data_IF_297904116918
#
_entry.id   IF_297904116918
#
_cell.length_a   1.000
_cell.length_b   1.000
_cell.length_c   1.000
_cell.angle_alpha   90.00
_cell.angle_beta   90.00
_cell.angle_gamma   90.00
#
_symmetry.space_group_name_H-M   'P 1'
#
loop_
_entity.id
_entity.type
_entity.pdbx_description
1 polymer ?
#
# COMPACT_ATOMS: atom_id res chain seq x y z
N UNK A 1 22.86 8.42 5.98
CA UNK A 1 21.47 9.62 5.52
C UNK A 1 21.37 8.71 4.01
N UNK A 2 20.28 9.35 3.23
CA UNK A 2 20.19 8.90 1.89
C UNK A 2 19.10 9.40 0.98
N UNK A 3 19.79 10.00 0.58
CA UNK A 3 19.81 11.13 -0.51
C UNK A 3 18.12 11.43 -1.28
N UNK A 4 17.88 12.41 -1.20
CA UNK A 4 16.42 12.20 -1.80
C UNK A 4 16.28 13.19 -3.14
N UNK A 5 16.06 12.72 -4.04
CA UNK A 5 16.21 13.25 -5.42
C UNK A 5 15.04 14.19 -6.04
N UNK A 6 13.80 13.98 -5.34
CA UNK A 6 12.54 14.66 -5.53
C UNK A 6 11.51 14.18 -3.77
N UNK A 7 10.85 15.22 -4.10
CA UNK A 7 9.45 14.79 -2.54
C UNK A 7 8.43 15.76 -3.05
N UNK A 8 7.74 15.16 -4.26
CA UNK A 8 6.70 16.33 -5.06
C UNK A 8 5.27 15.51 -3.90
N UNK A 9 4.20 16.67 -4.27
CA UNK A 9 2.59 16.47 -4.27
C UNK A 9 1.86 15.95 -5.10
N UNK A 10 1.72 14.62 -5.46
CA UNK A 10 0.63 14.04 -6.32
C UNK A 10 -0.90 14.30 -6.75
N UNK A 11 -1.27 14.18 -5.17
CA UNK A 11 -2.54 14.11 -5.25
C UNK A 11 -2.57 15.67 -4.09
N UNK A 12 -3.86 16.17 -3.37
CA UNK A 12 -4.45 16.76 -2.87
C UNK A 12 -3.95 16.49 -1.34
N UNK A 13 -3.56 15.22 -1.11
CA UNK A 13 -3.16 14.41 0.11
C UNK A 13 -1.78 14.17 -0.34
N UNK A 14 -1.40 13.36 -1.41
CA UNK A 14 -0.38 12.55 -1.67
C UNK A 14 1.16 12.88 -2.33
N UNK A 15 2.17 12.31 -1.35
CA UNK A 15 3.51 12.32 -2.01
C UNK A 15 3.76 11.22 -2.58
N UNK A 16 4.76 11.58 -3.91
CA UNK A 16 5.39 10.76 -4.55
C UNK A 16 6.92 11.18 -3.70
N UNK A 17 7.59 10.07 -3.30
CA UNK A 17 9.32 10.62 -3.70
C UNK A 17 10.45 9.37 -3.53
N UNK A 18 11.68 9.65 -4.41
CA UNK A 18 12.20 9.05 -4.69
C UNK A 18 13.35 9.71 -3.58
N UNK A 19 14.42 8.00 -3.71
CA UNK A 19 15.05 8.07 -2.50
C UNK A 19 16.63 7.44 -3.41
N UNK A 20 17.48 7.50 -3.09
CA UNK A 20 18.87 6.69 -3.80
C UNK A 20 18.90 5.64 -2.36
N UNK A 21 18.61 4.40 -2.69
CA UNK A 21 18.62 3.58 -1.50
C UNK A 21 19.53 2.09 -2.50
N UNK A 22 20.27 2.05 -3.11
CA UNK A 22 21.38 0.93 -3.87
C UNK A 22 21.41 -0.31 -3.24
N UNK A 23 20.98 -0.86 -1.99
CA UNK A 23 21.28 -1.68 -1.07
C UNK A 23 19.43 -2.16 -1.20
N UNK A 24 18.70 -1.76 -1.39
CA UNK A 24 17.25 -1.89 -0.84
C UNK A 24 17.38 -2.02 -2.34
N UNK A 25 17.37 -1.43 -3.12
CA UNK A 25 16.82 -2.18 -4.86
C UNK A 25 17.44 -3.16 -5.28
N UNK A 26 18.44 -3.68 -4.94
CA UNK A 26 19.66 -4.84 -5.61
C UNK A 26 18.15 -6.42 -5.17
N UNK A 27 17.82 -6.30 -4.18
CA UNK A 27 16.54 -7.40 -3.49
C UNK A 27 15.43 -6.82 -3.45
N UNK A 28 15.13 -5.80 -3.97
CA UNK A 28 13.65 -5.63 -3.81
C UNK A 28 12.85 -6.21 -5.10
N UNK A 29 11.62 -7.27 -4.61
CA UNK A 29 10.40 -7.72 -5.48
C UNK A 29 8.81 -7.07 -5.10
N UNK A 30 8.03 -7.17 -5.95
CA UNK A 30 7.17 -6.34 -5.71
C UNK A 30 6.20 -7.07 -4.53
N UNK A 31 5.73 -6.84 -3.61
CA UNK A 31 4.64 -6.38 -2.29
C UNK A 31 5.38 -6.35 -1.20
N UNK A 32 6.95 -5.93 -1.45
CA UNK A 32 7.45 -5.71 -0.13
C UNK A 32 7.26 -3.94 -0.04
N UNK A 33 7.92 -3.72 1.55
CA UNK A 33 7.84 -2.34 1.58
C UNK A 33 9.44 -2.13 2.41
N UNK A 34 9.62 -0.84 2.77
CA UNK A 34 10.37 -0.25 3.91
C UNK A 34 10.12 0.61 4.49
N UNK A 35 10.96 0.90 5.89
CA UNK A 35 10.82 1.80 6.96
C UNK A 35 11.49 3.12 6.51
N UNK A 36 11.03 4.38 6.48
CA UNK A 36 11.64 5.71 5.93
C UNK A 36 11.20 6.16 7.12
N UNK A 37 12.58 6.85 7.44
CA UNK A 37 12.94 7.90 8.69
C UNK A 37 13.09 9.20 8.52
N UNK A 38 12.70 10.39 8.73
CA UNK A 38 12.79 11.48 8.00
C UNK A 38 14.01 12.08 7.99
N UNK A 39 14.01 12.29 9.95
CA UNK A 39 15.13 12.81 10.64
C UNK A 39 15.51 11.29 12.01
N UNK A 40 16.42 11.89 12.60
CA UNK A 40 17.72 10.69 13.38
C UNK A 40 15.98 10.36 14.64
N UNK A 41 15.35 11.25 15.23
CA UNK A 41 14.67 11.05 16.14
C UNK A 41 13.05 10.83 15.68
N UNK A 42 12.66 10.66 14.23
CA UNK A 42 11.40 10.82 13.56
C UNK A 42 11.28 9.42 13.58
N UNK A 43 9.88 8.69 13.97
CA UNK A 43 9.00 7.24 13.41
C UNK A 43 9.69 6.91 12.35
N UNK A 44 9.55 5.63 12.45
CA UNK A 44 9.88 5.29 10.91
C UNK A 44 8.36 4.68 10.46
N UNK A 45 8.18 5.05 9.15
CA UNK A 45 7.26 5.02 8.66
C UNK A 45 7.16 3.59 7.30
N UNK A 46 6.17 3.01 7.89
CA UNK A 46 6.19 1.74 6.48
C UNK A 46 5.79 2.32 5.35
N UNK A 47 6.59 2.04 4.32
CA UNK A 47 6.10 2.30 2.95
C UNK A 47 6.71 1.61 2.23
N UNK A 48 4.92 0.92 1.46
CA UNK A 48 5.63 0.22 0.34
C UNK A 48 5.88 0.85 -0.89
N UNK A 49 6.87 -0.09 -1.22
CA UNK A 49 7.42 -0.08 -2.62
C UNK A 49 6.54 0.11 -3.94
N UNK A 50 6.44 1.17 -3.87
CA UNK A 50 6.11 1.68 -5.71
C UNK A 50 6.36 1.55 -6.95
N UNK A 51 7.36 1.71 -6.65
CA UNK A 51 8.22 1.51 -8.51
C UNK A 51 9.81 1.22 -8.25
N UNK A 52 10.93 1.09 -8.78
CA UNK A 52 12.36 1.21 -8.23
C UNK A 52 13.23 1.13 -9.50
N UNK A 53 13.91 1.49 -9.89
CA UNK A 53 15.16 1.52 -11.13
C UNK A 53 16.43 0.75 -9.88
N UNK A 54 16.67 -0.57 -10.52
CA UNK A 54 17.36 -1.38 -9.80
C UNK A 54 19.06 -0.77 -10.59
N UNK A 55 19.28 -0.01 -12.35
CA UNK A 55 20.51 0.34 -12.40
C UNK A 55 20.84 1.68 -12.09
N UNK A 56 20.05 2.60 -11.53
CA UNK A 56 20.22 3.91 -11.01
C UNK A 56 19.79 3.56 -9.05
N UNK A 57 20.07 2.36 -8.96
CA UNK A 57 19.59 2.13 -7.21
C UNK A 57 18.49 3.47 -6.53
N UNK A 58 17.38 3.93 -7.32
CA UNK A 58 16.37 4.46 -6.92
C UNK A 58 15.40 3.53 -6.38
N UNK A 59 14.63 3.81 -4.92
CA UNK A 59 13.29 3.53 -4.94
C UNK A 59 12.26 4.70 -4.86
N UNK A 60 11.09 4.61 -4.96
CA UNK A 60 10.38 5.42 -4.87
C UNK A 60 8.90 4.94 -4.23
N UNK A 61 8.43 5.77 -3.61
CA UNK A 61 7.65 5.75 -2.44
C UNK A 61 6.19 6.46 -3.12
N UNK A 62 4.83 5.97 -2.34
CA UNK A 62 3.78 6.83 -2.59
C UNK A 62 3.27 6.70 -0.97
N UNK A 63 2.84 7.98 -0.54
CA UNK A 63 2.55 7.86 0.55
C UNK A 63 1.56 8.94 0.90
N UNK A 64 0.49 8.80 2.19
CA UNK A 64 -0.69 10.30 2.29
C UNK A 64 0.01 10.77 3.33
N UNK A 65 -0.26 11.82 3.44
CA UNK A 65 0.04 12.76 4.95
C UNK A 65 -1.35 12.33 5.44
N UNK A 66 -1.19 11.46 6.53
CA UNK A 66 -2.50 11.35 7.65
C UNK A 66 -1.88 11.48 9.13
N UNK A 67 -0.99 11.83 9.70
CA UNK A 67 -0.39 12.04 11.05
C UNK A 67 0.91 12.58 10.79
N UNK A 68 1.39 12.99 12.02
CA UNK A 68 2.85 14.17 12.33
C UNK A 68 3.84 13.29 11.42
N UNK A 69 4.11 12.33 11.60
CA UNK A 69 5.40 11.56 10.67
C UNK A 69 5.62 11.90 9.34
N UNK A 70 3.86 11.22 8.73
CA UNK A 70 3.99 11.70 7.19
C UNK A 70 4.04 13.21 6.95
N UNK A 71 3.91 13.80 7.62
CA UNK A 71 3.49 15.77 7.41
C UNK A 71 5.13 15.89 7.31
N UNK A 72 6.11 15.46 8.52
CA UNK A 72 7.31 15.72 8.43
C UNK A 72 7.94 15.38 7.47
N UNK A 73 7.70 14.08 6.85
CA UNK A 73 8.38 13.64 5.53
C UNK A 73 7.58 14.42 4.61
N UNK A 74 6.85 14.85 4.25
CA UNK A 74 6.21 15.83 3.12
C UNK A 74 7.20 17.41 3.05
N UNK A 75 8.26 17.54 4.11
CA UNK A 75 9.09 18.21 4.32
C UNK A 75 10.39 18.43 3.96
N UNK A 76 10.17 16.95 3.33
CA UNK A 76 12.43 16.64 3.08
C UNK A 76 12.27 16.91 2.23
N UNK A 77 13.94 17.84 1.45
CA UNK A 77 13.76 17.84 0.21
C UNK A 77 15.23 17.16 -0.11
N UNK A 78 16.07 16.95 0.81
CA UNK A 78 17.69 16.79 0.19
C UNK A 78 17.97 15.23 0.37
N UNK A 79 17.37 15.05 2.23
CA UNK A 79 17.78 13.82 2.55
C UNK A 79 17.07 13.01 3.36
N UNK A 80 16.90 11.67 3.78
CA UNK A 80 16.17 11.19 4.98
C UNK A 80 17.37 10.96 5.53
N UNK A 81 17.01 10.38 7.10
CA UNK A 81 17.86 9.92 7.77
C UNK A 81 17.87 8.29 7.68
N UNK A 82 17.18 7.53 7.32
CA UNK A 82 17.01 6.02 7.39
C UNK A 82 16.54 5.16 6.17
N UNK A 83 16.32 4.51 5.34
CA UNK A 83 15.74 3.77 4.89
C UNK A 83 16.17 2.47 5.40
N UNK A 84 15.35 1.81 5.80
CA UNK A 84 15.22 -0.31 6.15
C UNK A 84 14.45 -1.04 5.23
N UNK A 85 15.29 -1.83 4.51
CA UNK A 85 14.32 -2.65 4.03
C UNK A 85 15.05 -3.37 2.71
N UNK A 86 14.65 -3.99 1.73
CA UNK A 86 13.30 -4.16 1.69
C UNK A 86 12.76 -5.35 2.58
N UNK A 87 11.37 -5.11 3.22
CA UNK A 87 10.53 -6.02 4.35
C UNK A 87 10.02 -6.49 3.82
N UNK A 88 9.40 -7.47 5.32
CA UNK A 88 8.33 -8.39 4.39
C UNK A 88 8.29 -9.04 3.18
N UNK A 89 7.01 -9.88 2.86
CA UNK A 89 7.68 -11.50 1.82
C UNK A 89 6.99 -10.52 0.90
N UNK A 90 7.83 -11.41 -0.16
CA UNK A 90 7.35 -11.07 -1.48
C UNK A 90 5.56 -11.07 -1.65
N UNK A 91 4.82 -10.55 -2.98
CA UNK A 91 3.91 -11.07 -2.75
C UNK A 91 3.84 -12.73 -4.14
N UNK A 92 3.09 -13.33 -3.84
CA UNK A 92 3.36 -14.70 -3.28
C UNK A 92 2.91 -15.17 -5.43
N UNK A 93 2.59 -14.09 -5.66
CA UNK A 93 1.81 -14.37 -7.46
C UNK A 93 3.14 -13.99 -8.49
N UNK A 94 3.75 -12.87 -7.99
CA UNK A 94 5.34 -12.71 -8.74
C UNK A 94 6.50 -13.25 -7.97
N UNK A 95 6.56 -13.71 -6.96
CA UNK A 95 7.68 -15.04 -6.25
C UNK A 95 7.31 -16.43 -7.19
N UNK A 96 6.19 -16.55 -7.45
CA UNK A 96 5.58 -18.07 -7.88
C UNK A 96 5.14 -17.88 -9.55
N UNK A 97 5.58 -17.31 -10.09
CA UNK A 97 4.93 -16.57 -11.49
C UNK A 97 4.22 -17.65 -12.17
N UNK A 98 5.29 -18.70 -12.24
CA UNK A 98 4.70 -20.16 -13.34
C UNK A 98 3.38 -20.58 -12.62
N UNK A 99 2.94 -20.66 -11.24
CA UNK A 99 1.94 -21.39 -10.91
C UNK A 99 0.78 -20.41 -11.12
N UNK A 100 0.91 -19.26 -11.51
CA UNK A 100 -0.05 -18.09 -11.69
C UNK A 100 -0.12 -17.94 -13.03
N UNK A 101 0.79 -18.35 -14.22
CA UNK A 101 0.53 -17.69 -15.08
C UNK A 101 -0.90 -17.66 -16.15
N UNK A 102 -1.46 -18.98 -15.96
CA UNK A 102 -3.17 -19.58 -16.80
C UNK A 102 -3.74 -18.98 -15.52
N UNK A 103 -3.64 -18.12 -14.93
CA UNK A 103 -4.89 -17.42 -13.74
C UNK A 103 -5.37 -16.23 -14.29
N UNK A 104 -6.79 -15.69 -14.33
CA UNK A 104 -7.30 -14.86 -14.32
C UNK A 104 -7.55 -14.17 -12.75
N UNK A 105 -6.63 -12.91 -12.81
CA UNK A 105 -6.32 -12.08 -11.80
C UNK A 105 -7.26 -10.79 -11.48
N UNK A 106 -7.55 -10.83 -10.64
CA UNK A 106 -8.15 -8.95 -10.35
C UNK A 106 -7.64 -8.48 -9.57
N UNK A 107 -7.18 -7.43 -9.49
CA UNK A 107 -6.34 -6.09 -8.01
C UNK A 107 -7.48 -5.42 -7.89
N UNK A 108 -7.77 -4.66 -6.46
CA UNK A 108 -8.92 -4.22 -6.41
C UNK A 108 -7.89 -3.46 -4.91
N UNK A 109 -7.98 -1.73 -5.67
CA UNK A 109 -7.11 -1.18 -5.29
C UNK A 109 -7.90 0.12 -5.02
N UNK A 110 -7.58 0.57 -3.35
CA UNK A 110 -8.57 1.84 -2.62
C UNK A 110 -7.74 3.13 -2.57
N UNK A 111 -7.54 4.31 -2.64
CA UNK A 111 -7.05 4.93 -2.66
C UNK A 111 -5.01 4.75 -2.58
N UNK A 112 -4.66 5.29 -1.76
CA UNK A 112 -3.24 4.86 -1.74
C UNK A 112 -2.61 3.73 -1.81
N UNK A 113 -4.01 2.38 -2.43
CA UNK A 113 -3.30 0.99 -2.19
C UNK A 113 -3.15 1.20 -4.01
N UNK A 114 -3.50 2.06 -4.54
CA UNK A 114 -3.32 1.68 -5.72
C UNK A 114 -1.48 2.11 -6.20
N UNK A 115 -0.78 2.53 -5.30
CA UNK A 115 0.59 2.41 -5.61
C UNK A 115 1.52 0.97 -5.19
N UNK A 116 1.19 0.59 -3.91
CA UNK A 116 1.77 -0.97 -4.17
C UNK A 116 0.95 -2.38 -4.87
N UNK A 117 -0.37 -1.97 -5.47
CA UNK A 117 -0.37 -2.47 -6.78
C UNK A 117 0.57 -2.53 -8.13
N UNK A 118 0.74 -1.40 -8.33
CA UNK A 118 1.51 -0.73 -9.51
C UNK A 118 2.66 -1.63 -9.31
N UNK A 119 3.63 -2.07 -8.83
CA UNK A 119 5.07 -3.04 -9.38
C UNK A 119 4.79 -4.44 -9.59
N UNK A 120 3.46 -4.65 -8.13
CA UNK A 120 2.90 -6.32 -8.73
C UNK A 120 2.18 -6.49 -10.16
N UNK A 121 0.86 -5.65 -10.69
CA UNK A 121 1.02 -5.79 -11.78
C UNK A 121 1.98 -5.54 -13.10
N UNK A 122 2.77 -4.25 -13.14
CA UNK A 122 3.81 -4.16 -13.78
C UNK A 122 5.10 -5.49 -13.84
N UNK A 123 5.50 -6.28 -13.37
CA UNK A 123 5.90 -7.64 -12.57
C UNK A 123 5.40 -8.19 -13.54
N UNK A 124 3.76 -8.88 -13.57
CA UNK A 124 3.24 -9.55 -13.79
C UNK A 124 3.32 -9.85 -15.68
N UNK A 125 2.62 -8.30 -15.83
CA UNK A 125 3.11 -7.55 -17.26
C UNK A 125 4.41 -7.92 -17.96
N UNK A 126 5.43 -7.71 -17.79
CA UNK A 126 6.55 -7.38 -17.95
C UNK A 126 7.41 -8.97 -18.18
N UNK A 127 6.35 -9.74 -17.61
CA UNK A 127 6.22 -11.62 -17.73
C UNK A 127 5.49 -12.14 -18.71
N UNK A 128 4.22 -11.43 -19.10
CA UNK A 128 3.69 -11.24 -19.98
C UNK A 128 2.14 -12.13 -19.24
N UNK A 129 1.72 -11.80 -18.57
CA UNK A 129 0.45 -11.88 -17.35
C UNK A 129 -0.08 -10.40 -17.94
N UNK A 130 -1.08 -10.73 -18.29
CA UNK A 130 -2.21 -9.00 -17.96
C UNK A 130 -3.32 -9.87 -17.07
N UNK A 131 -3.35 -8.72 -16.32
CA UNK A 131 -4.11 -8.40 -14.96
C UNK A 131 -5.60 -7.70 -14.78
N UNK A 132 -6.88 -7.83 -14.82
CA UNK A 132 -7.63 -6.69 -14.43
C UNK A 132 -7.45 -5.38 -13.02
N UNK A 133 -7.48 -4.57 -13.01
CA UNK A 133 -7.47 -3.66 -11.93
C UNK A 133 -8.86 -2.85 -11.98
N UNK A 134 -9.16 -3.06 -10.16
CA UNK A 134 -10.36 -2.49 -10.46
C UNK A 134 -9.73 -0.95 -9.07
N UNK A 135 -10.01 0.05 -9.28
CA UNK A 135 -9.42 1.27 -8.45
C UNK A 135 -10.47 1.88 -8.12
N UNK A 136 -10.19 2.05 -6.50
CA UNK A 136 -11.07 2.95 -6.12
C UNK A 136 -10.60 4.35 -5.42
N UNK A 137 -11.21 5.72 -5.78
CA UNK A 137 -10.85 6.50 -4.59
C UNK A 137 -12.21 7.12 -4.09
N UNK A 138 -12.44 8.61 -3.18
CA UNK A 138 -12.88 9.26 -2.96
C UNK A 138 -13.87 10.69 -4.07
N UNK A 139 -12.52 10.69 -4.97
CA UNK A 139 -12.90 11.71 -6.09
C UNK A 139 -12.17 11.43 -7.39
N UNK A 140 -12.19 11.88 -8.42
CA UNK A 140 -11.36 11.34 -9.61
C UNK A 140 -9.83 12.19 -9.59
N UNK A 141 -9.84 13.63 -8.63
CA UNK A 141 -8.53 14.01 -8.02
C UNK A 141 -7.81 13.08 -7.17
N UNK A 142 -8.37 12.31 -6.78
CA UNK A 142 -7.67 11.32 -5.42
C UNK A 142 -7.29 9.77 -6.77
N UNK A 143 -7.72 9.85 -7.48
CA UNK A 143 -7.10 8.65 -8.78
C UNK A 143 -5.19 8.65 -8.64
N UNK A 144 -4.53 7.67 -8.33
CA UNK A 144 -3.33 7.91 -8.22
C UNK A 144 -2.58 7.08 -9.15
N UNK A 145 -2.04 7.97 -10.43
CA UNK A 145 -1.15 6.92 -11.06
C UNK A 145 -1.70 6.13 -12.46
N UNK A 146 -3.04 6.75 -12.67
CA UNK A 146 -3.52 6.10 -13.74
C UNK A 146 -2.58 5.82 -15.40
N UNK A 147 -2.37 7.04 -15.99
CA UNK A 147 -1.13 6.93 -17.09
C UNK A 147 -0.63 5.62 -17.09
N UNK A 148 0.21 5.51 -15.66
CA UNK A 148 0.94 4.27 -15.83
C UNK A 148 0.07 3.25 -15.55
N UNK A 149 -0.84 3.00 -15.08
CA UNK A 149 -1.42 1.40 -14.65
C UNK A 149 -2.38 1.25 -15.92
N UNK A 150 -2.49 1.97 -16.60
CA UNK A 150 -3.64 1.80 -17.87
C UNK A 150 -2.56 1.07 -19.35
N UNK A 151 -1.14 1.24 -19.09
CA UNK A 151 -0.16 0.98 -19.66
C UNK A 151 0.36 -1.08 -19.64
N UNK A 152 0.07 -1.28 -18.39
CA UNK A 152 0.66 -2.57 -17.55
C UNK A 152 -0.77 -3.45 -17.20
N UNK A 153 -2.07 -3.02 -17.44
CA UNK A 153 -3.06 -3.72 -16.90
C UNK A 153 -4.22 -4.20 -18.97
N UNK A 154 -4.61 -5.27 -18.52
CA UNK A 154 -5.48 -5.69 -19.55
C UNK A 154 -6.59 -4.89 -19.75
N UNK A 155 -7.31 -4.90 -18.19
CA UNK A 155 -8.65 -4.01 -18.32
C UNK A 155 -8.64 -3.55 -17.03
N UNK A 156 -8.76 -1.59 -16.75
CA UNK A 156 -9.12 -0.91 -15.77
C UNK A 156 -10.56 -0.73 -15.56
N UNK A 157 -10.64 -0.68 -14.29
CA UNK A 157 -12.31 -0.04 -14.12
C UNK A 157 -12.09 0.88 -12.83
N UNK A 158 -12.67 1.69 -12.42
CA UNK A 158 -12.92 3.31 -11.68
C UNK A 158 -13.72 3.04 -11.15
N UNK A 159 -13.89 3.34 -9.85
CA UNK A 159 -15.34 3.72 -8.84
C UNK A 159 -14.41 5.03 -8.17
N UNK A 160 -15.74 5.92 -8.15
CA UNK A 160 -15.61 6.99 -7.28
C UNK A 160 -16.91 7.20 -6.53
N UNK A 161 -16.74 7.85 -5.08
CA UNK A 161 -17.54 7.48 -4.37
C UNK A 161 -18.69 8.78 -4.55
N UNK A 162 -17.99 9.97 -5.39
CA UNK A 162 -19.09 10.86 -5.67
C UNK A 162 -19.31 10.87 -6.97
N UNK A 163 -18.88 9.91 -7.56
CA UNK A 163 -19.26 9.87 -8.66
C UNK A 163 -18.74 10.55 -9.88
N UNK A 164 -17.71 11.61 -9.42
CA UNK A 164 -16.80 12.26 -10.68
C UNK A 164 -16.12 11.64 -11.66
N UNK A 165 -15.65 10.19 -11.33
CA UNK A 165 -15.22 9.42 -12.11
C UNK A 165 -15.39 7.67 -12.47
N UNK A 166 -15.73 7.07 -13.67
CA UNK A 166 -16.21 5.65 -13.51
C UNK A 166 -17.29 5.24 -12.94
N UNK A 167 -17.56 4.21 -12.44
CA UNK A 167 -18.80 3.63 -11.43
C UNK A 167 -18.98 4.42 -10.31
N UNK A 168 -20.30 5.53 -10.02
CA UNK A 168 -20.35 6.01 -8.81
C UNK A 168 -20.76 4.82 -7.65
N UNK A 169 -19.71 4.65 -6.83
CA UNK A 169 -19.71 3.93 -5.59
C UNK A 169 -18.64 3.29 -5.02
N UNK A 170 -18.53 1.90 -4.46
CA UNK A 170 -17.32 1.56 -4.00
C UNK A 170 -16.77 0.28 -5.30
N UNK A 171 -15.31 0.12 -5.11
CA UNK A 171 -15.13 -0.96 -5.56
C UNK A 171 -16.04 -2.27 -5.49
N UNK A 172 -16.17 -2.56 -4.35
CA UNK A 172 -17.02 -3.49 -4.01
C UNK A 172 -18.61 -3.67 -5.57
N UNK A 173 -18.87 -2.36 -5.58
CA UNK A 173 -20.09 -2.48 -6.95
C UNK A 173 -19.70 -2.61 -7.79
N UNK A 174 -18.27 -2.92 -8.57
CA UNK A 174 -17.87 -3.31 -9.82
C UNK A 174 -17.04 -4.25 -9.33
N UNK A 175 -16.94 -5.14 -8.70
CA UNK A 175 -16.00 -6.14 -8.35
C UNK A 175 -17.33 -7.37 -8.28
N UNK A 176 -18.77 -7.17 -7.23
CA UNK A 176 -19.20 -8.26 -7.40
C UNK A 176 -19.79 -8.87 -8.88
N UNK A 177 -20.69 -8.14 -9.53
CA UNK A 177 -20.94 -8.85 -10.91
C UNK A 177 -20.06 -9.44 -11.55
N UNK A 178 -19.03 -9.32 -11.48
CA UNK A 178 -17.59 -9.89 -12.61
C UNK A 178 -17.01 -11.03 -11.81
N UNK A 179 -17.18 -10.82 -10.39
CA UNK A 179 -16.23 -11.72 -9.02
C UNK A 179 -15.98 -13.38 -9.70
N UNK A 180 -16.91 -14.04 -10.46
CA UNK A 180 -16.86 -15.24 -11.12
C UNK A 180 -15.94 -14.85 -12.20
N UNK A 181 -16.06 -14.37 -12.92
CA UNK A 181 -14.54 -14.40 -13.94
C UNK A 181 -13.44 -14.68 -13.25
N UNK A 182 -13.00 -14.54 -12.21
CA UNK A 182 -11.45 -14.80 -11.73
C UNK A 182 -11.31 -15.72 -10.86
N UNK A 183 -9.99 -16.21 -10.95
CA UNK A 183 -9.19 -17.50 -10.43
C UNK A 183 -8.95 -16.76 -9.21
N UNK A 184 -9.18 -15.43 -8.82
CA UNK A 184 -7.72 -14.84 -7.66
C UNK A 184 -8.58 -13.27 -7.70
N UNK A 185 -8.52 -12.86 -6.53
CA UNK A 185 -8.66 -11.02 -6.40
C UNK A 185 -7.38 -10.95 -5.18
N UNK A 186 -6.62 -9.47 -5.70
CA UNK A 186 -5.91 -9.39 -4.63
C UNK A 186 -6.35 -8.27 -4.11
N UNK A 187 -6.80 -7.51 -2.96
CA UNK A 187 -7.22 -6.48 -2.55
C UNK A 187 -5.87 -5.57 -1.46
N UNK A 188 -6.30 -4.44 -2.01
CA UNK A 188 -4.96 -3.73 -1.02
C UNK A 188 -5.28 -1.80 -1.27
N UNK A 189 -5.86 -1.74 0.40
CA UNK A 189 -6.03 -0.33 0.26
C UNK A 189 -6.47 -0.26 2.27
N UNK A 190 -7.91 0.66 2.31
CA UNK A 190 -8.01 0.74 3.34
C UNK A 190 -8.49 -0.60 4.15
N UNK A 191 -8.59 -0.62 5.23
CA UNK A 191 -8.50 -1.96 6.37
C UNK A 191 -10.26 -2.49 5.65
N UNK A 192 -11.04 -1.56 6.05
CA UNK A 192 -12.56 -1.46 5.76
C UNK A 192 -13.18 -1.67 4.63
N UNK A 193 -12.54 -1.08 3.80
CA UNK A 193 -12.33 -1.91 2.01
C UNK A 193 -12.05 -3.39 1.97
N UNK A 194 -10.64 -3.74 2.33
CA UNK A 194 -10.41 -4.90 2.61
C UNK A 194 -11.55 -6.27 3.21
N UNK A 195 -12.14 -5.82 4.43
CA UNK A 195 -13.05 -6.41 4.73
C UNK A 195 -14.03 -6.53 3.73
N UNK A 196 -14.52 -5.61 2.86
CA UNK A 196 -15.92 -5.86 2.52
C UNK A 196 -15.17 -6.77 1.21
N UNK A 197 -14.27 -5.79 0.43
CA UNK A 197 -13.88 -6.93 -0.76
C UNK A 197 -13.89 -8.54 -0.18
N UNK A 198 -13.30 -8.92 0.51
CA UNK A 198 -13.45 -10.53 1.41
C UNK A 198 -15.00 -10.57 1.18
N UNK A 199 -15.89 -9.99 2.42
CA UNK A 199 -17.25 -10.33 2.00
C UNK A 199 -18.00 -10.61 0.90
N UNK A 200 -17.28 -9.90 0.01
CA UNK A 200 -18.12 -10.11 -1.56
C UNK A 200 -17.41 -11.45 -1.88
N UNK A 201 -16.27 -11.76 -2.33
CA UNK A 201 -15.59 -12.42 -2.87
C UNK A 201 -15.84 -14.31 -1.60
N UNK A 202 -15.87 -14.01 -0.88
CA UNK A 202 -16.67 -14.84 -0.01
C UNK A 202 -17.69 -15.98 -0.70
N UNK A 203 -18.83 -15.03 -1.31
CA UNK A 203 -19.74 -15.74 -1.71
C UNK A 203 -19.69 -16.36 -2.63
N UNK A 204 -18.66 -15.63 -3.55
CA UNK A 204 -18.25 -15.98 -4.72
C UNK A 204 -17.35 -17.16 -4.93
N UNK A 205 -16.89 -17.93 -3.45
CA UNK A 205 -15.99 -18.62 -3.28
C UNK A 205 -14.33 -18.24 -4.22
N UNK A 206 -14.75 -16.66 -4.20
CA UNK A 206 -13.25 -16.68 -5.41
C UNK A 206 -11.87 -16.12 -3.94
N UNK A 207 -10.93 -16.86 -4.36
CA UNK A 207 -9.59 -16.83 -3.45
C UNK A 207 -9.12 -15.60 -3.48
N UNK A 208 -8.72 -14.92 -1.80
CA UNK A 208 -9.01 -13.65 -1.97
C UNK A 208 -7.10 -13.48 -0.97
N UNK A 209 -6.64 -12.75 -1.47
CA UNK A 209 -5.23 -11.74 -0.66
C UNK A 209 -5.43 -10.64 -0.49
N UNK A 210 -5.48 -10.11 0.62
CA UNK A 210 -4.93 -8.97 1.23
C UNK A 210 -3.82 -8.66 1.89
N UNK A 211 -3.70 -7.13 1.22
CA UNK A 211 -2.23 -6.64 2.08
C UNK A 211 -2.29 -5.81 3.11
N UNK A 212 -1.79 -6.48 4.46
CA UNK A 212 -2.89 -5.90 5.54
C UNK A 212 -1.35 -5.05 5.71
N UNK A 213 -2.01 -3.78 6.40
CA UNK A 213 -1.34 -2.09 6.81
C UNK A 213 -1.56 -1.83 8.21
N UNK A 214 -1.44 -2.82 9.21
CA UNK A 214 -1.52 -2.42 10.51
C UNK A 214 -0.52 -1.71 11.20
N UNK A 215 -0.33 -1.32 12.16
CA UNK A 215 0.66 -0.21 13.13
C UNK A 215 2.03 -1.38 12.95
N UNK A 216 2.94 -0.68 12.50
CA UNK A 216 4.77 -0.51 12.67
C UNK A 216 5.53 -0.39 13.12
N UNK A 217 6.47 -0.40 13.91
CA UNK A 217 7.39 0.13 14.56
C UNK A 217 8.71 -0.34 14.10
N UNK A 218 9.59 -1.39 14.49
CA UNK A 218 10.77 -1.99 13.87
C UNK A 218 11.30 -2.85 12.68
N UNK A 219 9.73 -3.18 12.11
CA UNK A 219 9.81 -4.33 10.92
C UNK A 219 10.69 -5.39 11.19
N UNK A 220 11.20 -5.51 12.24
CA UNK A 220 12.39 -7.20 12.27
C UNK A 220 11.20 -8.04 12.82
N UNK A 221 9.92 -7.69 13.43
CA UNK A 221 8.80 -9.13 14.05
C UNK A 221 9.66 -9.21 15.61
N UNK A 222 9.94 -8.27 16.15
CA UNK A 222 10.91 -8.53 17.62
C UNK A 222 9.85 -7.74 18.66
N UNK A 223 9.31 -6.34 17.66
CA UNK A 223 8.28 -5.60 19.06
C UNK A 223 6.94 -6.22 19.01
N UNK A 224 6.09 -6.59 17.62
CA UNK A 224 5.09 -7.53 17.98
C UNK A 224 3.95 -6.46 17.60
N UNK A 225 4.38 -5.38 17.05
CA UNK A 225 3.63 -3.88 17.12
C UNK A 225 1.98 -4.18 15.81
N UNK A 226 3.08 -4.83 14.73
CA UNK A 226 2.41 -5.27 13.57
C UNK A 226 1.39 -7.01 13.59
N UNK A 227 1.32 -7.18 14.56
CA UNK A 227 0.42 -8.65 14.95
C UNK A 227 -0.90 -8.36 14.56
N UNK A 228 -1.33 -9.15 13.94
CA UNK A 228 -2.18 -9.61 13.08
C UNK A 228 -2.92 -11.08 12.94
N UNK A 229 -4.26 -11.57 13.39
CA UNK A 229 -4.79 -12.83 13.83
C UNK A 229 -4.62 -13.24 11.94
N UNK A 230 -4.59 -14.65 11.87
CA UNK A 230 -5.04 -15.16 10.43
C UNK A 230 -5.02 -16.76 10.86
N UNK A 231 -6.39 -17.09 10.29
CA UNK A 231 -6.76 -18.57 11.05
C UNK A 231 -6.45 -19.35 12.32
N UNK A 232 -6.87 -18.08 13.25
CA UNK A 232 -6.63 -18.45 14.75
C UNK A 232 -5.35 -18.35 15.75
N UNK A 233 -4.53 -18.10 14.32
CA UNK A 233 -2.81 -17.77 14.90
C UNK A 233 -2.53 -16.43 14.58
N UNK A 234 -1.84 -15.88 15.90
CA UNK A 234 -0.54 -14.26 15.75
C UNK A 234 0.03 -14.31 14.34
N UNK A 235 0.26 -13.82 13.89
CA UNK A 235 1.21 -13.14 12.65
C UNK A 235 1.82 -12.07 12.34
N UNK A 236 3.01 -11.54 12.51
CA UNK A 236 3.66 -10.63 12.42
C UNK A 236 3.50 -10.06 10.55
N UNK A 237 2.71 -8.47 10.24
CA UNK A 237 2.77 -8.30 9.32
C UNK A 237 3.95 -8.31 8.50
N UNK A 238 5.47 -7.80 9.38
CA UNK A 238 6.10 -7.36 8.59
C UNK A 238 7.49 -8.50 8.58
N UNK A 239 6.86 -9.61 9.04
CA UNK A 239 7.92 -11.28 8.77
C UNK A 239 7.03 -11.96 7.77
N UNK A 240 5.62 -12.57 8.28
CA UNK A 240 5.28 -13.46 7.91
C UNK A 240 4.47 -12.62 6.47
N UNK A 241 4.00 -11.37 6.24
CA UNK A 241 2.90 -10.51 5.59
C UNK A 241 3.86 -9.72 4.48
N UNK A 242 3.60 -8.64 4.16
CA UNK A 242 2.22 -8.04 4.37
C UNK A 242 0.42 -8.92 4.05
N UNK A 243 1.40 -9.71 2.86
CA UNK A 243 0.09 -9.75 2.36
C UNK A 243 -0.79 -11.62 2.89
N UNK A 244 -1.43 -11.79 3.19
CA UNK A 244 -2.18 -12.56 3.53
C UNK A 244 -3.77 -13.20 2.92
N UNK A 245 -4.24 -14.71 3.24
CA UNK A 245 -5.23 -15.19 2.88
C UNK A 245 -6.63 -14.50 3.27
N UNK A 246 -7.39 -13.53 2.70
CA UNK A 246 -8.26 -12.37 3.23
C UNK A 246 -9.04 -13.05 4.07
N UNK A 247 -9.48 -14.42 3.72
CA UNK A 247 -10.96 -15.04 4.07
C UNK A 247 -10.27 -15.65 5.55
N UNK A 248 -9.29 -15.14 5.92
CA UNK A 248 -8.41 -16.10 7.03
C UNK A 248 -8.32 -15.25 8.20
N UNK A 249 -8.56 -13.80 8.09
CA UNK A 249 -8.17 -12.36 8.51
C UNK A 249 -9.10 -12.57 9.98
N UNK A 250 -9.37 -11.63 10.97
CA UNK A 250 -9.54 -11.30 12.25
C UNK A 250 -9.75 -9.74 11.97
N UNK A 251 -10.52 -9.27 10.89
CA UNK A 251 -10.72 -7.89 10.83
C UNK A 251 -10.98 -6.80 11.65
N UNK A 252 -12.13 -7.48 12.21
CA UNK A 252 -12.34 -6.88 13.86
C UNK A 252 -11.07 -6.77 14.71
N UNK A 253 -10.66 -7.43 14.80
CA UNK A 253 -9.18 -7.26 15.82
C UNK A 253 -8.48 -6.65 15.53
N UNK A 254 -8.21 -6.40 14.38
CA UNK A 254 -7.14 -5.88 13.47
C UNK A 254 -7.38 -4.05 13.24
N UNK A 255 -8.81 -4.26 13.03
CA UNK A 255 -9.06 -2.39 13.23
C UNK A 255 -8.89 -2.16 14.52
N UNK A 256 -9.54 -2.96 15.59
CA UNK A 256 -9.66 -2.17 17.42
C UNK A 256 -7.78 -2.03 17.04
N UNK A 257 -6.70 -2.79 16.53
CA UNK A 257 -5.64 -2.57 17.40
C UNK A 257 -5.04 -1.23 16.58
N UNK A 258 -5.54 -1.08 15.31
CA UNK A 258 -5.44 0.42 14.74
C UNK A 258 -5.53 1.65 14.97
N UNK A 259 -6.98 1.58 16.42
CA UNK A 259 -7.06 2.62 17.23
C UNK A 259 -6.77 2.62 18.50
N UNK A 260 -5.40 1.86 18.97
CA UNK A 260 -5.19 2.07 19.79
C UNK A 260 -4.22 3.03 20.38
N UNK A 261 -3.15 3.75 19.80
CA UNK A 261 -3.05 5.28 19.89
C UNK A 261 -3.07 6.21 19.01
N UNK A 262 -4.79 6.54 18.33
CA UNK A 262 -5.24 7.26 17.53
C UNK A 262 -5.60 8.76 18.40
N UNK A 263 -5.41 8.73 19.88
CA UNK A 263 -5.77 9.93 20.47
C UNK A 263 -4.21 10.66 20.82
N UNK A 264 -3.13 9.66 21.08
CA UNK A 264 -1.77 10.56 21.24
C UNK A 264 -1.34 10.80 19.82
N UNK A 265 -1.67 9.74 18.42
CA UNK A 265 -1.16 10.67 17.53
C UNK A 265 -2.04 11.86 16.81
N UNK A 266 -3.34 12.31 17.07
CA UNK A 266 -3.78 13.06 16.97
C UNK A 266 -3.30 14.56 17.76
N UNK A 267 -2.90 14.15 18.97
CA UNK A 267 -2.19 15.35 19.79
C UNK A 267 -0.96 15.49 19.47
N UNK A 268 -0.25 14.64 18.84
CA UNK A 268 1.10 14.97 18.24
C UNK A 268 1.16 15.74 17.07
N UNK A 269 0.10 15.39 15.93
CA UNK A 269 -0.06 16.09 15.19
C UNK A 269 -0.33 17.42 14.95
N UNK A 270 -1.46 17.69 16.05
CA UNK A 270 -1.84 19.25 16.37
C UNK A 270 -0.59 19.46 17.09
N UNK A 271 0.43 19.19 17.84
CA UNK A 271 1.49 20.09 18.50
C UNK A 271 2.16 20.29 17.21
N UNK A 272 2.20 19.73 16.35
CA UNK A 272 3.80 19.97 14.80
C UNK A 272 2.57 20.81 14.52
N UNK A 273 1.63 20.93 14.27
CA UNK A 273 0.53 21.94 12.91
C UNK A 273 0.75 22.98 14.23
N UNK A 274 0.94 23.25 15.42
CA UNK A 274 1.23 24.62 15.97
C UNK A 274 2.24 25.48 16.00
N UNK A 275 3.71 23.96 16.04
CA UNK A 275 5.02 24.48 15.54
C UNK A 275 4.91 25.37 14.88
N UNK A 276 4.65 24.41 12.90
CA UNK A 276 4.97 24.82 11.86
C UNK A 276 4.35 25.88 12.11
N UNK A 277 2.53 26.66 12.56
CA UNK A 277 1.93 27.13 12.11
C UNK A 277 3.27 29.15 12.75
N UNK A 278 4.12 28.51 14.22
CA UNK A 278 5.06 29.67 14.60
C UNK A 278 5.96 30.17 13.76
N UNK A 279 6.77 29.25 13.38
CA UNK A 279 7.97 29.31 12.34
C UNK A 279 7.73 29.57 11.10
N UNK A 280 6.46 29.96 10.56
CA UNK A 280 6.42 30.67 9.41
C UNK A 280 5.64 32.24 10.18
N UNK A 281 5.93 32.46 11.03
CA UNK A 281 5.31 34.29 11.97
C UNK A 281 6.73 34.81 11.84
#
# INVERSE_FOLDING_TARGET
MYKVLYNKKVTSGSYEIAIEAPLVVKKVIPGQFALVMAKEDSERIPLSIYDYDQEKGIVYFIYQVVGASTEELSYVKDEVFGVVGPLGQPNEICKNFEDFKNKKIVYVAGGVGMAPVYPQVKYLHDHGLKVDVIAGARSADLLLIRDKMEKVVNKIRYATDDGSFGTKGFVTDVLDPIADDYDICVAIGPMIMMKTVCDVTKKHNLKTIVSMNPLMVDGSGMCGACRCEVDGKPKFACIHGPEFDGHKIDFSLAMQRMNTYKEEEKEKWDQMKKRLEKEKK
#
